data_IF_078931618672
#
_entry.id   IF_078931618672
#
_cell.length_a   1.000
_cell.length_b   1.000
_cell.length_c   1.000
_cell.angle_alpha   90.00
_cell.angle_beta   90.00
_cell.angle_gamma   90.00
#
_symmetry.space_group_name_H-M   'P 1'
#
loop_
_entity.id
_entity.type
_entity.pdbx_description
1 polymer ?
#
# COMPACT_ATOMS: atom_id res chain seq x y z
N UNK A 1 9.12 -9.20 20.79
CA UNK A 1 7.62 -10.28 20.61
C UNK A 1 7.21 -10.27 19.27
N UNK A 2 7.13 -11.82 18.29
CA UNK A 2 7.49 -13.30 19.06
C UNK A 2 6.28 -14.21 18.71
N UNK A 3 5.11 -13.47 18.82
CA UNK A 3 4.08 -14.32 17.95
C UNK A 3 3.82 -15.06 16.68
N UNK A 4 4.96 -16.26 16.47
CA UNK A 4 5.24 -16.96 15.34
C UNK A 4 4.74 -18.22 15.35
N UNK A 5 3.92 -18.80 14.91
CA UNK A 5 3.99 -20.41 15.02
C UNK A 5 4.10 -21.60 13.86
N UNK A 6 4.79 -22.45 13.55
CA UNK A 6 5.25 -23.45 12.38
C UNK A 6 3.86 -24.53 12.60
N UNK A 7 3.28 -24.91 11.14
CA UNK A 7 2.76 -26.00 11.40
C UNK A 7 2.85 -26.79 10.18
N UNK A 8 3.01 -28.13 10.17
CA UNK A 8 3.12 -28.97 9.32
C UNK A 8 1.84 -30.10 8.36
N UNK A 9 1.74 -29.79 7.33
CA UNK A 9 0.79 -30.41 6.64
C UNK A 9 1.42 -31.51 6.00
N UNK A 10 0.84 -32.54 6.07
CA UNK A 10 1.11 -33.94 5.52
C UNK A 10 0.23 -34.27 4.83
N UNK A 11 0.20 -35.36 4.26
CA UNK A 11 -0.65 -35.91 3.39
C UNK A 11 -1.36 -37.40 3.24
N UNK A 12 -0.29 -37.98 4.76
CA UNK A 12 -1.49 -38.92 5.12
C UNK A 12 -2.21 -39.81 4.51
N UNK A 13 -1.41 -40.37 3.65
CA UNK A 13 -1.39 -41.55 2.45
C UNK A 13 -2.56 -41.15 1.78
N UNK A 14 -3.46 -39.76 1.54
CA UNK A 14 -3.84 -39.29 0.59
C UNK A 14 -3.09 -38.76 -0.47
N UNK A 15 -3.75 -39.08 -1.89
CA UNK A 15 -3.78 -38.32 -2.84
C UNK A 15 -4.37 -37.17 -3.20
N UNK A 16 -3.74 -36.33 -3.13
CA UNK A 16 -4.54 -34.53 -3.36
C UNK A 16 -4.59 -34.86 -5.20
N UNK A 17 -5.79 -34.88 -5.10
CA UNK A 17 -7.00 -34.19 -6.34
C UNK A 17 -6.05 -33.09 -6.99
N UNK A 18 -5.67 -33.41 -8.60
CA UNK A 18 -5.02 -32.60 -9.02
C UNK A 18 -5.96 -31.19 -9.32
N UNK A 19 -5.39 -30.04 -8.96
CA UNK A 19 -4.97 -29.10 -8.59
C UNK A 19 -6.46 -28.10 -10.21
N UNK A 20 -7.54 -28.20 -9.91
CA UNK A 20 -8.39 -27.85 -11.34
C UNK A 20 -7.73 -26.87 -12.20
N UNK A 21 -7.22 -26.50 -12.93
CA UNK A 21 -6.29 -25.59 -14.11
C UNK A 21 -7.09 -24.26 -13.70
N UNK A 22 -7.61 -23.45 -13.45
CA UNK A 22 -8.29 -22.04 -13.57
C UNK A 22 -7.73 -20.86 -14.72
N UNK A 23 -8.84 -20.05 -14.84
CA UNK A 23 -7.85 -19.01 -16.30
C UNK A 23 -6.72 -18.19 -15.07
N UNK A 24 -5.59 -18.19 -16.05
CA UNK A 24 -4.20 -17.39 -15.48
C UNK A 24 -4.65 -15.71 -15.82
N UNK A 25 -4.22 -14.84 -14.40
CA UNK A 25 -4.32 -13.70 -14.54
C UNK A 25 -2.52 -13.04 -14.08
N UNK A 26 -2.45 -12.47 -15.39
CA UNK A 26 -1.14 -12.01 -14.65
C UNK A 26 -1.01 -10.81 -14.85
N UNK A 27 -0.30 -10.04 -13.38
CA UNK A 27 0.10 -8.49 -13.10
C UNK A 27 1.60 -7.89 -12.83
N UNK A 28 1.53 -7.14 -13.33
CA UNK A 28 3.09 -6.55 -13.00
C UNK A 28 2.82 -5.70 -11.85
N UNK A 29 3.75 -5.75 -10.80
CA UNK A 29 3.41 -4.96 -9.76
C UNK A 29 5.28 -4.59 -9.08
N UNK A 30 5.27 -3.13 -8.66
CA UNK A 30 6.51 -2.84 -8.35
C UNK A 30 6.43 -2.46 -7.13
N UNK A 31 7.43 -2.02 -5.95
CA UNK A 31 7.78 -1.42 -5.08
C UNK A 31 8.32 -0.55 -4.99
N UNK A 32 8.07 0.66 -4.96
CA UNK A 32 8.59 2.21 -5.48
C UNK A 32 8.23 2.73 -4.23
N UNK A 33 10.21 3.44 -3.91
CA UNK A 33 9.91 4.50 -3.07
C UNK A 33 9.12 6.23 -3.45
N UNK A 34 7.88 5.80 -2.66
CA UNK A 34 7.52 7.83 -2.51
C UNK A 34 7.63 8.55 -1.77
N UNK A 35 7.19 10.14 -1.80
CA UNK A 35 6.93 10.61 -1.04
C UNK A 35 5.79 10.93 -0.72
N UNK A 36 5.55 9.88 0.65
CA UNK A 36 3.68 10.55 0.61
C UNK A 36 3.30 11.38 1.53
N UNK A 37 2.56 12.20 1.30
CA UNK A 37 2.18 13.50 1.68
C UNK A 37 0.50 13.05 2.15
N UNK A 38 0.05 12.66 3.73
CA UNK A 38 -1.19 12.40 4.27
C UNK A 38 -2.12 13.18 4.79
N UNK A 39 -1.39 14.41 4.28
CA UNK A 39 -2.74 15.76 3.92
C UNK A 39 -1.99 16.56 2.54
N UNK A 40 -2.56 16.31 1.50
CA UNK A 40 -2.21 17.08 0.48
C UNK A 40 -2.59 18.54 0.52
N UNK A 41 -3.85 18.72 0.77
CA UNK A 41 -4.60 20.19 1.02
C UNK A 41 -3.76 20.78 1.83
N UNK A 42 -3.30 20.06 2.99
CA UNK A 42 -2.81 20.97 4.20
C UNK A 42 -3.50 21.82 5.39
N UNK A 43 -5.05 21.62 5.14
CA UNK A 43 -5.92 21.88 5.73
C UNK A 43 -7.42 20.91 6.74
N UNK A 44 -7.90 21.07 7.42
CA UNK A 44 -8.36 20.46 8.12
C UNK A 44 -10.02 20.57 7.58
N UNK A 45 -10.90 20.18 6.70
CA UNK A 45 -12.25 20.13 5.90
C UNK A 45 -12.96 20.25 7.23
N UNK A 46 -12.79 19.84 8.33
CA UNK A 46 -13.63 20.10 9.29
C UNK A 46 -13.65 21.34 10.45
N UNK A 47 -12.42 21.62 10.65
CA UNK A 47 -12.39 22.99 11.47
C UNK A 47 -12.18 24.15 10.53
N UNK A 48 -11.94 24.07 9.59
CA UNK A 48 -11.41 25.03 8.66
C UNK A 48 -10.34 25.90 8.92
N UNK A 49 -8.85 24.78 9.58
CA UNK A 49 -7.84 25.64 10.11
C UNK A 49 -6.95 24.92 9.23
N UNK A 50 -5.47 25.49 9.20
CA UNK A 50 -4.07 24.86 8.67
C UNK A 50 -3.79 23.40 9.85
N UNK A 51 -3.40 22.81 9.43
CA UNK A 51 -3.07 21.69 10.06
C UNK A 51 -1.51 22.17 10.68
N UNK A 52 -1.01 23.21 10.37
CA UNK A 52 -0.09 23.49 11.51
C UNK A 52 -0.10 24.68 12.07
N UNK A 53 -1.26 25.59 12.36
CA UNK A 53 -2.12 25.99 13.16
C UNK A 53 -1.30 25.65 14.83
N UNK A 54 -0.47 26.34 15.78
CA UNK A 54 0.13 26.18 16.85
C UNK A 54 -1.22 25.59 18.23
N UNK A 55 -2.04 26.30 17.72
CA UNK A 55 -3.29 25.97 18.21
C UNK A 55 -4.01 24.69 18.29
N UNK A 56 -3.82 24.38 17.20
CA UNK A 56 -5.00 22.96 16.64
C UNK A 56 -4.07 21.54 17.00
N UNK A 57 -4.86 20.58 17.03
CA UNK A 57 -4.40 19.23 17.74
C UNK A 57 -3.51 18.62 16.53
N UNK A 58 -4.00 19.01 15.62
CA UNK A 58 -3.17 18.37 13.92
C UNK A 58 -2.05 19.35 14.00
N UNK A 59 -1.42 20.44 15.12
CA UNK A 59 0.22 20.24 14.64
C UNK A 59 0.83 19.61 15.59
N UNK A 60 0.77 18.61 15.92
CA UNK A 60 1.22 17.59 17.04
C UNK A 60 1.93 16.56 15.67
N UNK A 61 1.44 16.19 14.62
CA UNK A 61 2.23 15.48 13.23
C UNK A 61 2.23 16.22 12.27
N UNK A 62 1.47 17.60 11.69
CA UNK A 62 2.20 18.12 10.86
C UNK A 62 3.14 19.84 10.77
N UNK A 63 3.26 19.75 11.87
CA UNK A 63 4.09 20.87 11.86
C UNK A 63 5.63 20.58 11.90
N UNK A 64 6.27 21.40 11.02
CA UNK A 64 8.05 21.23 10.76
C UNK A 64 8.74 22.17 11.93
N UNK A 65 9.56 21.47 12.50
CA UNK A 65 10.36 21.63 13.51
C UNK A 65 11.96 21.43 12.99
N UNK A 66 13.05 22.03 13.72
CA UNK A 66 14.53 21.20 13.55
C UNK A 66 14.09 19.62 13.94
N UNK A 67 13.29 19.05 14.93
CA UNK A 67 13.49 18.21 15.64
C UNK A 67 11.95 17.13 15.03
N UNK A 68 11.03 17.99 14.23
CA UNK A 68 9.80 17.52 13.44
C UNK A 68 9.98 17.34 11.81
N UNK A 69 9.63 16.47 11.40
CA UNK A 69 9.68 15.84 10.18
C UNK A 69 8.11 16.66 9.44
N UNK A 70 6.75 16.78 10.31
CA UNK A 70 5.40 17.15 9.90
C UNK A 70 5.11 15.89 9.24
N UNK A 71 4.21 16.05 7.93
CA UNK A 71 2.76 15.53 7.54
C UNK A 71 3.64 14.22 6.34
N UNK A 72 4.92 14.26 6.15
CA UNK A 72 4.86 13.81 4.62
C UNK A 72 6.00 13.37 4.91
N UNK A 73 6.41 11.65 4.46
CA UNK A 73 7.10 10.52 4.75
C UNK A 73 7.44 9.74 3.60
N UNK A 74 8.78 9.76 3.55
CA UNK A 74 8.96 8.49 2.64
C UNK A 74 8.34 6.92 2.76
N UNK A 75 7.72 6.55 1.86
CA UNK A 75 6.90 5.48 2.06
C UNK A 75 7.50 4.00 0.51
N UNK A 76 7.29 3.07 1.14
CA UNK A 76 6.89 1.78 -0.15
C UNK A 76 5.86 2.02 -0.68
N UNK A 77 5.28 2.15 -1.74
CA UNK A 77 4.08 2.01 -2.42
C UNK A 77 3.90 0.78 -3.26
N UNK A 78 2.76 0.18 -3.84
CA UNK A 78 2.84 -0.61 -4.73
C UNK A 78 2.12 -0.79 -6.06
N UNK A 79 3.12 -0.40 -7.00
CA UNK A 79 1.84 0.00 -8.42
C UNK A 79 2.30 -0.89 -9.40
N UNK A 80 0.81 -1.02 -9.81
CA UNK A 80 0.63 -2.02 -10.92
C UNK A 80 1.27 -0.88 -12.80
N UNK A 81 1.88 -2.08 -13.09
CA UNK A 81 2.40 -1.36 -14.38
C UNK A 81 1.64 -2.32 -15.52
N UNK A 82 1.75 -1.96 -17.04
CA UNK A 82 1.27 -2.93 -18.10
C UNK A 82 1.56 -4.19 -18.93
N UNK A 83 2.96 -4.36 -18.18
CA UNK A 83 3.99 -4.97 -18.74
C UNK A 83 5.34 -5.22 -17.71
N UNK A 84 5.67 -6.94 -18.23
CA UNK A 84 6.92 -6.75 -17.33
C UNK A 84 8.40 -5.93 -17.78
N UNK A 85 8.13 -4.74 -18.74
CA UNK A 85 9.57 -4.06 -18.55
C UNK A 85 9.44 -3.13 -17.40
N UNK A 86 7.89 -3.16 -17.18
CA UNK A 86 8.01 -2.21 -15.69
C UNK A 86 8.50 -0.60 -16.23
N UNK A 87 8.18 -0.34 -17.50
CA UNK A 87 8.19 1.27 -17.83
C UNK A 87 6.82 2.36 -17.80
N UNK A 88 5.60 1.45 -18.16
CA UNK A 88 4.47 1.99 -18.19
C UNK A 88 3.60 1.64 -16.77
N UNK A 89 3.08 2.85 -16.00
CA UNK A 89 2.62 2.37 -15.01
C UNK A 89 1.18 2.44 -15.25
N UNK A 90 0.10 1.67 -14.92
CA UNK A 90 -1.35 1.29 -15.36
C UNK A 90 -1.70 2.66 -14.61
N UNK A 91 -2.76 3.30 -15.85
CA UNK A 91 -3.34 4.24 -14.87
C UNK A 91 -4.31 4.13 -13.92
N UNK A 92 -4.70 4.57 -12.80
CA UNK A 92 -5.73 4.06 -11.77
C UNK A 92 -7.12 4.53 -12.35
N UNK A 93 -8.27 4.20 -12.33
CA UNK A 93 -9.53 4.23 -12.63
C UNK A 93 -9.74 5.34 -11.62
N UNK A 94 -10.77 6.16 -11.70
CA UNK A 94 -11.28 7.35 -11.10
C UNK A 94 -11.62 6.85 -9.74
N UNK A 95 -12.44 5.58 -9.92
CA UNK A 95 -13.28 4.78 -8.53
C UNK A 95 -11.81 4.41 -7.69
N UNK A 96 -10.39 4.16 -8.21
CA UNK A 96 -9.24 3.97 -7.69
C UNK A 96 -8.69 4.82 -6.81
N UNK A 97 -8.71 6.06 -6.70
CA UNK A 97 -8.42 7.43 -6.15
C UNK A 97 -8.29 7.26 -4.68
N UNK A 98 -9.63 6.41 -4.21
CA UNK A 98 -9.69 6.11 -2.58
C UNK A 98 -8.83 5.34 -1.77
N UNK A 99 -8.30 4.55 -2.89
CA UNK A 99 -7.59 3.40 -2.14
C UNK A 99 -5.60 4.03 -1.43
N UNK A 100 -5.57 5.34 -2.09
CA UNK A 100 -4.15 6.46 -1.42
C UNK A 100 -3.15 5.32 -1.34
N UNK A 101 -3.13 5.12 -0.38
CA UNK A 101 -1.87 4.31 0.14
C UNK A 101 -1.78 2.75 -0.03
N UNK A 102 -2.70 2.39 0.07
CA UNK A 102 -3.08 0.56 -0.05
C UNK A 102 -2.76 0.13 -1.50
N UNK A 103 -1.85 1.27 -2.38
CA UNK A 103 -1.93 0.51 -4.19
C UNK A 103 -3.18 0.46 -4.85
N UNK A 104 -2.68 -0.77 -5.79
CA UNK A 104 -4.31 -1.77 -6.50
C UNK A 104 -4.97 -2.12 -6.35
N UNK A 105 -6.16 -2.28 -6.38
CA UNK A 105 -6.72 -3.46 -6.46
C UNK A 105 -6.63 -4.45 -7.09
N UNK A 106 -6.10 -5.69 -6.87
CA UNK A 106 -5.72 -6.99 -7.12
C UNK A 106 -7.19 -7.78 -7.00
N UNK A 107 -7.95 -8.11 -7.56
CA UNK A 107 -9.08 -8.86 -7.37
C UNK A 107 -8.78 -10.47 -7.25
N UNK A 108 -7.58 -10.66 -6.97
CA UNK A 108 -6.69 -11.86 -6.40
C UNK A 108 -5.59 -11.62 -5.23
N UNK A 109 -5.74 -12.31 -4.55
CA UNK A 109 -4.96 -12.48 -3.31
C UNK A 109 -3.26 -12.64 -4.25
N UNK A 110 -2.45 -12.25 -3.83
CA UNK A 110 -1.05 -11.86 -4.50
C UNK A 110 -0.27 -12.51 -3.55
N UNK A 111 -0.20 -13.89 -3.67
CA UNK A 111 1.08 -14.63 -2.54
C UNK A 111 2.96 -13.60 -3.15
N UNK A 112 2.96 -12.58 -2.38
CA UNK A 112 4.25 -12.03 -2.20
C UNK A 112 4.96 -12.59 -1.78
N UNK A 113 5.96 -13.51 -2.47
CA UNK A 113 7.37 -13.50 -1.92
C UNK A 113 8.09 -11.93 -1.97
N UNK A 114 8.20 -11.00 -1.01
CA UNK A 114 9.39 -10.19 -0.77
C UNK A 114 10.47 -11.13 -0.88
N UNK A 115 11.75 -10.94 -2.19
CA UNK A 115 12.47 -10.73 -1.95
C UNK A 115 13.79 -10.08 -1.03
#
# INVERSE_FOLDING_TARGET
AGMMGLYNVETCGRHPAALTTGNVRKYFIAAEKILWNYAPNNYDRFTHNTLDDPDSQSAIYFARSSDRIGGSYWKVHYTEYTDESFSHKKTPFLEEQHLGILGTTSDVILNFYIL
#
